data_IF_765335588943
#
_entry.id   IF_765335588943
#
_cell.length_a   1.000
_cell.length_b   1.000
_cell.length_c   1.000
_cell.angle_alpha   90.00
_cell.angle_beta   90.00
_cell.angle_gamma   90.00
#
_symmetry.space_group_name_H-M   'P 1'
#
loop_
_entity.id
_entity.type
_entity.pdbx_description
1 polymer ?
#
# COMPACT_ATOMS: atom_id res chain seq x y z
N UNK A 1 -6.41 -17.20 18.70
CA UNK A 1 -6.14 -18.65 17.57
C UNK A 1 -7.40 -19.85 18.04
N UNK A 2 -7.95 -19.69 19.54
CA UNK A 2 -9.03 -21.07 19.08
C UNK A 2 -10.12 -20.85 18.46
N UNK A 3 -10.58 -19.28 18.18
CA UNK A 3 -11.64 -18.86 17.50
C UNK A 3 -11.64 -19.17 15.96
N UNK A 4 -10.13 -19.91 15.59
CA UNK A 4 -10.10 -20.18 14.39
C UNK A 4 -10.33 -21.89 14.41
N UNK A 5 -9.75 -22.80 15.35
CA UNK A 5 -9.73 -23.91 15.58
C UNK A 5 -10.85 -24.70 15.48
N UNK A 6 -11.18 -25.44 14.57
CA UNK A 6 -13.05 -26.17 14.16
C UNK A 6 -13.80 -25.40 13.53
N UNK A 7 -14.50 -25.64 12.64
CA UNK A 7 -15.87 -24.96 12.07
C UNK A 7 -16.91 -25.61 13.03
N UNK A 8 -17.59 -24.40 13.53
CA UNK A 8 -19.01 -24.91 14.24
C UNK A 8 -19.95 -25.86 13.16
N UNK A 9 -20.69 -26.46 13.79
CA UNK A 9 -21.29 -27.89 12.94
C UNK A 9 -21.00 -28.52 11.95
N UNK A 10 -19.40 -28.07 11.57
CA UNK A 10 -18.92 -29.42 10.90
C UNK A 10 -17.49 -30.10 11.62
N UNK A 11 -17.18 -29.55 12.51
CA UNK A 11 -15.94 -30.48 13.45
C UNK A 11 -16.51 -30.80 14.57
N UNK A 12 -16.39 -31.92 15.68
CA UNK A 12 -16.94 -32.06 16.78
C UNK A 12 -15.85 -31.27 18.04
N UNK A 13 -14.77 -31.22 17.44
CA UNK A 13 -14.09 -29.79 18.47
C UNK A 13 -12.84 -29.53 17.46
N UNK A 14 -11.99 -28.25 17.97
CA UNK A 14 -11.08 -27.89 17.38
C UNK A 14 -9.84 -27.68 18.44
N UNK A 15 -8.15 -27.81 18.07
CA UNK A 15 -7.54 -27.56 18.68
C UNK A 15 -6.42 -26.97 18.20
N UNK A 16 -6.12 -25.61 19.21
CA UNK A 16 -4.95 -24.59 19.23
C UNK A 16 -3.81 -25.11 19.99
N UNK A 17 -2.45 -25.56 19.12
CA UNK A 17 -1.44 -25.98 19.95
C UNK A 17 -0.22 -24.54 19.87
N UNK A 18 0.09 -24.18 20.88
CA UNK A 18 1.11 -22.91 21.25
C UNK A 18 2.55 -24.02 21.37
N UNK A 19 3.33 -23.46 20.84
CA UNK A 19 4.70 -24.25 20.70
C UNK A 19 5.85 -23.11 21.23
N UNK A 20 6.69 -23.66 22.32
CA UNK A 20 7.47 -23.10 22.91
C UNK A 20 8.87 -23.86 22.77
N UNK A 21 10.07 -23.11 23.34
CA UNK A 21 11.10 -23.40 22.84
C UNK A 21 11.70 -23.82 24.22
N UNK A 22 11.22 -23.31 25.28
CA UNK A 22 11.39 -23.93 26.68
C UNK A 22 10.33 -23.93 27.83
N UNK A 23 11.30 -23.68 28.87
CA UNK A 23 9.77 -23.55 30.07
C UNK A 23 9.37 -22.26 30.35
N UNK A 24 9.99 -21.23 30.20
CA UNK A 24 9.74 -19.85 30.75
C UNK A 24 9.16 -19.05 29.44
N UNK A 25 9.27 -19.85 28.28
CA UNK A 25 8.37 -19.18 26.83
C UNK A 25 7.18 -19.95 26.94
N UNK A 26 6.83 -21.20 27.37
CA UNK A 26 5.42 -21.70 27.45
C UNK A 26 4.59 -20.89 28.33
N UNK A 27 5.66 -20.17 29.94
CA UNK A 27 5.02 -19.51 30.94
C UNK A 27 4.42 -18.15 30.49
N UNK A 28 5.59 -17.76 29.56
CA UNK A 28 5.08 -16.63 28.63
C UNK A 28 3.52 -16.28 27.64
N UNK A 29 3.72 -17.51 26.68
CA UNK A 29 2.51 -18.05 25.84
C UNK A 29 1.31 -18.48 26.59
N UNK A 30 1.28 -19.10 28.08
CA UNK A 30 0.39 -19.23 28.58
C UNK A 30 -0.58 -18.07 29.04
N UNK A 31 0.23 -17.40 29.66
CA UNK A 31 -0.20 -15.89 30.02
C UNK A 31 -0.87 -15.32 28.97
N UNK A 32 -0.33 -14.44 28.18
CA UNK A 32 -0.41 -14.24 26.74
C UNK A 32 -1.60 -14.28 26.07
N UNK A 33 -1.59 -15.83 25.99
CA UNK A 33 -2.98 -16.23 25.05
C UNK A 33 -3.97 -16.89 25.22
N UNK A 34 -3.85 -17.85 26.75
CA UNK A 34 -5.08 -18.63 27.44
C UNK A 34 -5.41 -17.96 28.59
N UNK A 35 -4.39 -17.20 29.19
CA UNK A 35 -5.02 -16.34 30.45
C UNK A 35 -5.48 -15.05 30.44
N UNK A 36 -4.74 -14.01 29.36
CA UNK A 36 -4.93 -12.96 29.05
C UNK A 36 -6.55 -12.41 28.90
N UNK A 37 -6.90 -11.04 29.40
CA UNK A 37 -8.10 -10.79 28.49
C UNK A 37 -8.14 -10.49 27.37
N UNK A 38 -9.49 -10.76 26.85
CA UNK A 38 -9.78 -10.21 25.31
C UNK A 38 -9.10 -9.07 24.59
N UNK A 39 -7.79 -9.20 23.65
CA UNK A 39 -7.69 -7.84 22.84
C UNK A 39 -8.12 -7.07 22.66
N UNK A 40 -8.23 -5.77 22.91
CA UNK A 40 -9.51 -4.23 22.81
C UNK A 40 -9.58 -4.33 20.87
N UNK A 41 -10.46 -4.65 20.49
CA UNK A 41 -10.61 -4.52 19.18
C UNK A 41 -10.83 -2.81 18.81
N UNK A 42 -9.87 -2.64 17.92
CA UNK A 42 -9.69 -0.74 17.76
C UNK A 42 -9.94 -1.02 16.10
N UNK A 43 -10.79 -0.05 15.77
CA UNK A 43 -11.33 0.51 14.25
C UNK A 43 -9.49 0.78 13.62
N UNK A 44 -9.58 0.27 12.10
CA UNK A 44 -8.58 0.79 11.23
C UNK A 44 -8.62 2.11 10.92
N UNK A 45 -10.14 2.80 11.00
CA UNK A 45 -10.52 3.81 10.79
C UNK A 45 -9.90 5.25 11.52
N UNK A 46 -9.27 4.84 12.73
CA UNK A 46 -8.22 5.76 13.62
C UNK A 46 -7.38 6.02 12.64
N UNK A 47 -6.59 5.67 11.77
CA UNK A 47 -5.45 5.57 11.25
C UNK A 47 -6.38 6.46 9.29
N UNK A 48 -5.43 7.66 9.84
CA UNK A 48 -5.92 8.83 8.42
C UNK A 48 -5.76 7.90 7.07
N UNK A 49 -5.01 7.34 7.14
CA UNK A 49 -4.40 6.62 5.84
C UNK A 49 -5.44 5.64 5.25
N UNK A 50 -5.76 4.88 6.34
CA UNK A 50 -6.81 3.64 6.01
C UNK A 50 -8.81 5.19 5.97
N UNK A 51 -8.56 6.20 6.66
CA UNK A 51 -9.97 7.04 6.85
C UNK A 51 -9.44 7.58 5.28
N UNK A 52 -8.67 7.94 4.52
CA UNK A 52 -8.16 8.76 3.40
C UNK A 52 -8.94 7.65 2.50
N UNK A 53 -8.60 6.23 2.26
CA UNK A 53 -8.76 5.27 1.58
C UNK A 53 -10.27 5.00 1.31
N UNK A 54 -11.17 5.17 2.19
CA UNK A 54 -12.25 4.47 2.74
C UNK A 54 -13.62 5.99 2.31
N UNK A 55 -12.75 6.77 2.78
CA UNK A 55 -13.20 8.39 1.85
C UNK A 55 -13.31 8.37 0.41
N UNK A 56 -12.18 7.90 -0.04
CA UNK A 56 -12.10 7.89 -1.50
C UNK A 56 -12.90 6.83 -1.91
N UNK A 57 -12.97 5.72 -1.90
CA UNK A 57 -14.27 4.46 -1.86
C UNK A 57 -15.25 5.38 -2.03
N UNK A 58 -15.83 5.60 -0.88
CA UNK A 58 -17.15 6.38 -1.06
C UNK A 58 -17.75 7.29 -1.96
N UNK A 59 -16.92 8.21 -2.08
CA UNK A 59 -16.89 9.12 -3.58
C UNK A 59 -16.58 8.43 -4.87
N UNK A 60 -15.83 7.76 -4.82
CA UNK A 60 -15.29 7.28 -6.54
C UNK A 60 -16.72 6.13 -7.15
N UNK A 61 -17.24 4.97 -5.70
CA UNK A 61 -18.54 4.67 -5.85
C UNK A 61 -19.63 5.23 -6.27
N UNK A 62 -19.79 6.27 -5.82
CA UNK A 62 -21.31 7.36 -5.89
C UNK A 62 -22.12 6.92 -4.44
N UNK A 63 -21.68 6.28 -3.65
CA UNK A 63 -22.28 6.44 -2.54
C UNK A 63 -22.23 7.67 -1.83
N UNK A 64 -21.28 8.32 -1.50
CA UNK A 64 -21.03 9.74 -0.99
C UNK A 64 -20.73 10.70 -1.85
N UNK A 65 -21.68 11.83 -2.37
CA UNK A 65 -21.36 12.98 -3.36
C UNK A 65 -21.22 14.35 -2.57
N UNK A 66 -20.70 14.57 -1.32
CA UNK A 66 -20.20 15.74 -0.35
C UNK A 66 -19.88 15.07 0.77
N UNK A 67 -18.90 16.11 1.44
CA UNK A 67 -17.92 15.79 2.67
C UNK A 67 -19.34 15.55 3.77
N UNK A 68 -21.02 15.93 3.66
CA UNK A 68 -21.38 15.13 4.60
C UNK A 68 -22.11 14.26 4.49
N UNK A 69 -22.28 13.59 3.14
CA UNK A 69 -22.88 12.44 2.87
C UNK A 69 -21.49 10.88 3.49
N UNK A 70 -20.22 11.18 3.14
CA UNK A 70 -19.41 11.03 3.73
C UNK A 70 -18.97 10.69 5.12
N UNK A 71 -19.46 11.61 5.93
CA UNK A 71 -19.64 11.61 7.25
C UNK A 71 -20.44 10.88 7.56
N UNK A 72 -21.95 11.28 7.22
CA UNK A 72 -23.27 10.53 7.30
C UNK A 72 -22.62 8.82 7.24
N UNK A 73 -22.19 8.48 6.60
CA UNK A 73 -21.69 7.04 6.10
C UNK A 73 -20.95 6.13 7.16
N UNK A 74 -19.89 6.92 7.65
CA UNK A 74 -19.10 6.37 8.42
C UNK A 74 -19.42 6.57 9.54
N UNK A 75 -20.24 7.82 10.11
CA UNK A 75 -21.44 7.84 11.93
C UNK A 75 -21.84 6.46 12.30
N UNK A 76 -22.20 5.33 11.09
CA UNK A 76 -22.45 4.17 11.30
C UNK A 76 -21.63 3.06 11.75
N UNK A 77 -20.41 3.30 11.43
CA UNK A 77 -19.57 2.74 11.75
C UNK A 77 -18.92 1.90 13.38
N UNK A 78 -18.15 1.27 13.47
CA UNK A 78 -17.78 0.76 14.67
C UNK A 78 -17.05 1.89 15.14
N UNK A 79 -15.64 2.53 14.48
CA UNK A 79 -15.28 3.83 14.78
C UNK A 79 -16.15 4.60 15.53
N UNK A 80 -16.82 5.36 14.97
CA UNK A 80 -17.79 6.01 15.27
C UNK A 80 -18.59 5.91 16.89
N UNK A 81 -18.70 4.52 16.84
CA UNK A 81 -19.78 3.88 18.43
C UNK A 81 -18.97 3.72 19.26
N UNK A 82 -17.65 3.26 18.83
CA UNK A 82 -16.32 3.04 20.15
C UNK A 82 -15.76 4.66 20.43
N UNK A 83 -15.22 5.10 19.49
CA UNK A 83 -14.42 6.25 20.20
C UNK A 83 -15.39 7.72 20.46
N UNK A 84 -15.06 7.60 22.10
CA UNK A 84 -15.48 8.87 23.01
C UNK A 84 -15.32 10.09 22.50
N UNK A 85 -16.37 10.21 21.66
CA UNK A 85 -16.40 11.50 21.13
C UNK A 85 -15.14 11.78 19.66
N UNK A 86 -15.27 10.87 18.70
CA UNK A 86 -13.52 11.38 17.58
C UNK A 86 -14.91 12.84 17.03
N UNK A 87 -13.62 13.53 16.69
CA UNK A 87 -13.54 14.32 15.78
C UNK A 87 -13.59 13.92 14.61
N UNK A 88 -14.88 13.14 13.63
CA UNK A 88 -14.77 12.42 12.86
C UNK A 88 -15.51 13.69 11.72
N UNK A 89 -15.90 14.97 12.35
CA UNK A 89 -15.95 15.51 11.16
C UNK A 89 -14.76 16.29 10.85
N UNK A 90 -13.79 16.88 11.81
CA UNK A 90 -12.30 17.07 11.38
C UNK A 90 -11.91 15.97 10.78
N UNK A 91 -11.10 14.92 11.24
CA UNK A 91 -10.95 14.04 10.22
C UNK A 91 -11.35 14.03 8.38
N UNK A 92 -12.80 13.93 8.48
CA UNK A 92 -13.47 13.94 7.47
C UNK A 92 -12.81 15.01 6.66
N UNK A 93 -13.00 15.95 6.94
CA UNK A 93 -12.44 17.29 6.11
C UNK A 93 -11.08 17.33 5.52
N UNK A 94 -10.38 16.70 6.52
CA UNK A 94 -8.72 16.38 6.35
C UNK A 94 -8.63 15.87 5.51
N UNK A 95 -9.49 14.32 5.22
CA UNK A 95 -9.22 13.45 4.47
C UNK A 95 -9.45 13.84 3.09
N UNK A 96 -10.64 14.71 3.15
CA UNK A 96 -11.31 14.95 1.51
C UNK A 96 -10.48 16.36 1.37
N UNK A 97 -9.71 16.89 1.87
CA UNK A 97 -8.99 18.14 1.55
C UNK A 97 -7.51 17.77 0.74
N UNK A 98 -7.05 16.53 1.57
CA UNK A 98 -5.91 15.94 1.08
C UNK A 98 -6.62 15.42 -0.43
N UNK A 99 -7.58 14.43 -0.23
CA UNK A 99 -7.59 14.10 -1.65
C UNK A 99 -7.99 15.10 -2.78
N UNK A 100 -8.10 16.49 -2.61
CA UNK A 100 -8.67 17.35 -3.65
C UNK A 100 -6.92 17.64 -3.96
N UNK A 101 -5.77 17.92 -2.72
CA UNK A 101 -4.33 18.16 -2.88
C UNK A 101 -3.68 17.25 -3.84
N UNK A 102 -4.22 16.15 -3.75
CA UNK A 102 -3.62 14.84 -4.19
C UNK A 102 -4.53 14.94 -6.24
N UNK A 103 -5.62 15.23 -6.35
CA UNK A 103 -6.04 15.40 -7.22
C UNK A 103 -7.06 14.33 -8.01
N UNK A 104 -7.15 13.51 -7.08
CA UNK A 104 -8.31 12.64 -6.71
C UNK A 104 -9.55 12.69 -6.50
N UNK A 105 -10.14 13.83 -5.98
CA UNK A 105 -11.51 14.30 -5.96
C UNK A 105 -11.68 15.69 -6.54
N UNK A 106 -12.38 16.16 -6.58
CA UNK A 106 -12.52 17.62 -7.09
C UNK A 106 -14.14 18.02 -7.00
N UNK A 107 -14.01 19.27 -6.74
CA UNK A 107 -15.49 19.77 -6.32
C UNK A 107 -16.45 19.63 -7.55
N UNK A 108 -17.66 19.33 -7.40
CA UNK A 108 -18.72 18.89 -8.46
C UNK A 108 -19.31 20.24 -9.07
N UNK A 109 -19.12 20.56 -10.01
CA UNK A 109 -19.90 21.61 -10.88
C UNK A 109 -21.00 21.20 -10.80
N UNK A 110 -22.02 22.88 -9.97
CA UNK A 110 -23.07 22.50 -10.16
C UNK A 110 -24.26 22.09 -9.68
N UNK A 111 -23.95 21.03 -8.24
CA UNK A 111 -24.36 20.51 -7.43
C UNK A 111 -24.18 21.37 -5.94
N UNK A 112 -25.61 22.88 -6.27
CA UNK A 112 -25.20 23.86 -4.85
C UNK A 112 -27.30 22.43 -4.64
N UNK A 113 -26.88 21.69 -3.20
CA UNK A 113 -27.80 21.00 -3.26
C UNK A 113 -28.94 21.92 -2.73
N UNK A 114 -30.02 21.84 -2.75
CA UNK A 114 -31.72 22.65 -2.57
C UNK A 114 -31.72 22.49 -1.19
N UNK A 115 -30.56 21.83 -0.68
CA UNK A 115 -30.88 21.83 1.35
C UNK A 115 -29.88 22.56 1.96
N UNK A 116 -28.59 23.21 1.01
CA UNK A 116 -28.15 24.23 1.46
C UNK A 116 -26.22 23.36 2.10
N UNK A 117 -26.28 21.54 2.08
CA UNK A 117 -25.71 21.36 3.33
C UNK A 117 -24.09 20.66 2.76
N UNK A 118 -23.23 22.02 2.26
CA UNK A 118 -22.14 21.68 1.43
C UNK A 118 -21.83 21.59 -0.04
N UNK A 119 -20.43 22.04 -0.25
CA UNK A 119 -19.78 21.57 -1.30
C UNK A 119 -20.02 20.22 -2.11
N UNK A 120 -20.69 20.04 -3.11
CA UNK A 120 -20.68 18.69 -3.75
C UNK A 120 -19.15 18.24 -4.65
N UNK A 121 -18.78 17.30 -3.95
CA UNK A 121 -17.81 16.35 -4.13
C UNK A 121 -17.30 15.25 -5.23
N UNK A 122 -16.35 15.00 -5.76
CA UNK A 122 -16.57 13.59 -7.02
C UNK A 122 -15.28 13.12 -6.98
N UNK A 123 -15.14 12.47 -6.98
CA UNK A 123 -14.02 11.51 -8.01
C UNK A 123 -13.44 11.84 -9.36
N UNK A 124 -12.08 12.17 -9.47
CA UNK A 124 -11.85 12.20 -10.67
C UNK A 124 -11.21 11.30 -11.43
N UNK A 125 -11.00 10.81 -12.58
CA UNK A 125 -10.30 9.98 -13.70
C UNK A 125 -9.42 9.44 -12.86
N UNK A 126 -8.29 9.92 -12.02
CA UNK A 126 -7.17 9.65 -11.03
C UNK A 126 -7.46 8.44 -9.84
N UNK A 127 -8.69 9.51 -9.38
CA UNK A 127 -8.71 9.03 -7.95
C UNK A 127 -10.00 8.07 -8.05
N UNK A 128 -10.86 7.74 -9.14
CA UNK A 128 -11.87 6.45 -9.75
C UNK A 128 -11.08 5.41 -10.32
N UNK A 129 -9.49 5.79 -10.84
CA UNK A 129 -9.07 4.52 -11.18
C UNK A 129 -7.88 4.09 -9.46
N UNK A 130 -7.61 4.85 -8.98
CA UNK A 130 -7.06 4.23 -7.69
C UNK A 130 -7.91 3.51 -6.99
N UNK A 131 -8.76 3.85 -6.80
CA UNK A 131 -9.97 3.38 -6.21
C UNK A 131 -10.45 1.90 -6.75
N UNK A 132 -10.19 1.64 -7.61
CA UNK A 132 -10.73 0.52 -8.93
C UNK A 132 -9.89 -0.42 -8.40
N UNK A 133 -8.77 0.23 -8.32
CA UNK A 133 -7.16 -0.66 -8.87
C UNK A 133 -6.91 -1.67 -7.43
N UNK A 134 -7.74 -1.21 -6.20
CA UNK A 134 -7.90 -1.29 -4.77
C UNK A 134 -6.80 -0.76 -4.03
N UNK A 135 -5.93 0.04 -5.02
CA UNK A 135 -4.56 0.56 -3.83
C UNK A 135 -4.81 1.50 -2.93
N UNK A 136 -3.90 1.85 -2.27
CA UNK A 136 -4.05 3.30 -1.18
C UNK A 136 -4.14 4.48 -2.30
N UNK A 137 -4.52 6.06 -1.47
CA UNK A 137 -4.44 6.93 -2.14
C UNK A 137 -2.67 7.63 -2.46
N UNK A 138 -2.53 7.40 -1.12
CA UNK A 138 -0.68 7.23 -1.51
C UNK A 138 -0.03 6.73 -2.15
N UNK A 139 -0.15 5.28 -2.32
CA UNK A 139 0.49 4.65 -3.51
C UNK A 139 -0.05 5.54 -5.02
N UNK A 140 -1.13 5.88 -5.09
CA UNK A 140 -1.70 6.35 -6.21
C UNK A 140 -0.66 7.88 -6.75
N UNK A 141 -0.29 8.38 -5.58
CA UNK A 141 0.32 9.76 -5.30
C UNK A 141 2.14 9.32 -5.65
N UNK A 142 2.36 8.13 -5.10
CA UNK A 142 4.04 7.61 -5.19
C UNK A 142 4.29 7.29 -6.91
N UNK A 143 2.84 6.76 -7.00
CA UNK A 143 3.17 5.83 -8.68
C UNK A 143 2.69 7.45 -9.82
N UNK A 144 2.41 8.57 -9.29
CA UNK A 144 1.82 9.34 -10.74
C UNK A 144 3.06 10.15 -10.56
N UNK A 145 4.03 10.94 -9.27
CA UNK A 145 5.09 11.07 -8.96
C UNK A 145 6.27 10.49 -9.68
N UNK A 146 6.39 9.38 -9.85
CA UNK A 146 7.32 8.21 -10.42
C UNK A 146 7.23 8.52 -11.88
N UNK A 147 5.95 8.67 -12.46
CA UNK A 147 5.53 8.69 -13.74
C UNK A 147 5.94 10.15 -14.27
N UNK A 148 5.93 11.51 -13.35
CA UNK A 148 6.00 12.70 -14.16
C UNK A 148 7.54 12.98 -14.14
N UNK A 149 8.29 11.74 -13.02
CA UNK A 149 10.05 11.80 -13.56
C UNK A 149 10.06 11.23 -14.76
N UNK A 150 9.42 9.93 -15.22
CA UNK A 150 9.86 8.75 -15.98
C UNK A 150 9.90 10.17 -17.49
N UNK A 151 8.57 10.65 -17.22
CA UNK A 151 8.47 11.69 -18.60
C UNK A 151 9.78 12.87 -18.83
N UNK A 152 10.92 13.03 -18.00
CA UNK A 152 11.65 13.83 -18.18
C UNK A 152 12.93 12.50 -18.59
N UNK A 153 12.65 11.97 -18.52
CA UNK A 153 13.79 10.67 -18.31
C UNK A 153 14.27 10.28 -19.97
N UNK A 154 15.91 9.98 -20.35
CA UNK A 154 16.00 9.35 -21.64
C UNK A 154 15.46 8.02 -22.01
N UNK A 155 14.45 7.61 -23.03
CA UNK A 155 13.93 6.23 -23.24
C UNK A 155 15.19 5.26 -22.89
N UNK A 156 15.96 5.32 -22.98
CA UNK A 156 16.91 4.14 -23.27
C UNK A 156 17.72 3.98 -21.60
N UNK A 157 16.71 4.68 -20.58
CA UNK A 157 17.25 4.76 -18.83
C UNK A 157 16.24 4.20 -18.32
N UNK A 158 14.81 4.22 -18.89
CA UNK A 158 13.63 3.44 -18.53
C UNK A 158 13.45 1.93 -18.62
N UNK A 159 13.57 1.24 -17.69
CA UNK A 159 14.12 -0.16 -17.67
C UNK A 159 13.15 -0.89 -16.74
N UNK A 160 12.69 -2.33 -16.49
CA UNK A 160 12.27 -2.97 -15.73
C UNK A 160 12.90 -2.83 -14.26
N UNK A 161 14.03 -2.23 -14.08
CA UNK A 161 14.36 -1.75 -12.64
C UNK A 161 13.13 -0.50 -12.23
N UNK A 162 13.46 0.65 -12.99
CA UNK A 162 12.66 1.88 -13.47
C UNK A 162 11.02 1.45 -12.82
N UNK A 163 10.79 0.37 -12.91
CA UNK A 163 8.95 -0.02 -12.94
C UNK A 163 9.13 -0.62 -11.89
N UNK A 164 9.99 -1.31 -11.38
CA UNK A 164 10.01 -2.12 -9.59
C UNK A 164 10.09 -0.96 -8.72
N UNK A 165 11.31 -0.26 -9.12
CA UNK A 165 11.46 1.05 -8.34
C UNK A 165 10.20 1.86 -8.25
N UNK A 166 9.47 2.37 -9.02
CA UNK A 166 8.51 2.67 -8.70
C UNK A 166 7.14 2.29 -7.59
N UNK A 167 7.13 1.23 -8.13
CA UNK A 167 5.83 0.35 -7.62
C UNK A 167 6.51 -0.35 -5.81
N UNK A 168 7.95 -0.46 -5.93
CA UNK A 168 8.53 -0.94 -4.57
C UNK A 168 8.73 0.44 -3.43
N UNK A 169 8.76 1.71 -4.05
CA UNK A 169 8.47 3.05 -2.84
C UNK A 169 7.09 2.96 -2.90
N UNK A 170 6.32 2.51 -2.88
CA UNK A 170 4.84 2.53 -2.63
C UNK A 170 4.71 1.44 -0.98
N UNK A 171 3.38 2.03 -0.43
CA UNK A 171 2.79 1.32 1.23
C UNK A 171 2.45 0.46 0.96
N UNK A 172 1.90 0.13 -0.59
CA UNK A 172 1.38 -1.16 -0.71
C UNK A 172 2.23 -2.54 -1.10
N UNK A 173 3.48 -1.90 -1.12
CA UNK A 173 4.63 -2.95 -1.36
C UNK A 173 4.93 -3.27 0.30
N UNK A 174 5.27 -4.78 0.13
CA UNK A 174 6.05 -5.27 1.48
C UNK A 174 7.96 -4.99 1.05
N UNK A 175 8.40 -4.69 1.70
CA UNK A 175 9.84 -4.27 1.67
C UNK A 175 10.57 -5.13 2.25
N UNK A 176 11.80 -5.54 1.49
CA UNK A 176 13.08 -6.41 2.15
C UNK A 176 13.51 -5.79 2.93
N UNK A 177 13.44 -6.05 4.19
CA UNK A 177 14.44 -5.87 5.54
C UNK A 177 15.69 -5.71 5.33
N UNK A 178 16.39 -4.28 5.16
CA UNK A 178 17.83 -4.28 4.91
C UNK A 178 18.99 -4.29 5.99
N UNK A 179 19.43 -5.42 6.41
CA UNK A 179 21.16 -5.36 6.97
C UNK A 179 21.82 -5.10 7.06
N UNK A 180 22.71 -4.22 7.75
CA UNK A 180 23.71 -3.59 8.36
C UNK A 180 24.93 -3.95 7.26
N UNK A 181 25.06 -5.35 6.97
CA UNK A 181 26.34 -6.15 6.10
C UNK A 181 25.98 -5.88 4.85
N UNK A 182 24.54 -5.33 4.33
CA UNK A 182 23.97 -5.50 2.85
C UNK A 182 23.99 -3.90 2.29
N UNK A 183 24.12 -3.00 3.33
CA UNK A 183 23.43 -1.26 2.91
C UNK A 183 24.66 -1.09 2.15
N UNK A 184 25.65 -0.71 2.10
CA UNK A 184 26.45 -0.80 1.57
C UNK A 184 26.77 -1.06 -0.10
N UNK A 185 26.46 -2.13 -0.54
CA UNK A 185 25.93 -3.24 -1.58
C UNK A 185 24.83 -2.48 -2.38
N UNK A 186 23.79 -1.88 -1.53
CA UNK A 186 22.12 -1.75 -1.66
C UNK A 186 22.79 -0.39 -2.17
N UNK A 187 23.57 0.69 -1.43
CA UNK A 187 23.99 1.81 -2.01
C UNK A 187 24.55 1.96 -3.06
N UNK A 188 25.84 0.80 -3.24
CA UNK A 188 26.46 1.08 -4.39
C UNK A 188 25.56 0.93 -6.00
N UNK A 189 24.78 -0.51 -5.64
CA UNK A 189 24.07 -0.24 -7.10
C UNK A 189 22.73 0.77 -6.84
N UNK A 190 22.28 1.26 -5.99
CA UNK A 190 21.88 2.74 -6.28
C UNK A 190 22.47 3.34 -6.93
N UNK A 191 23.43 3.95 -6.49
CA UNK A 191 24.25 5.17 -7.33
C UNK A 191 24.76 4.95 -8.61
N UNK A 192 25.02 3.04 -8.99
CA UNK A 192 25.14 2.63 -10.18
C UNK A 192 24.36 2.68 -11.31
N UNK A 193 23.45 2.21 -10.97
CA UNK A 193 21.91 2.50 -11.41
C UNK A 193 21.08 3.86 -11.76
N UNK A 194 21.92 5.01 -10.59
CA UNK A 194 20.66 6.21 -10.39
C UNK A 194 20.31 6.56 -11.79
N UNK A 195 21.02 6.50 -12.87
CA UNK A 195 20.23 7.07 -14.07
C UNK A 195 18.69 6.33 -14.69
N UNK A 196 18.34 5.07 -13.67
CA UNK A 196 17.34 4.13 -14.23
C UNK A 196 16.27 4.36 -12.65
N UNK A 197 16.80 5.01 -11.76
CA UNK A 197 15.78 5.61 -10.59
C UNK A 197 14.87 6.88 -10.77
N UNK A 198 13.75 6.52 -10.53
CA UNK A 198 13.02 8.19 -10.31
C UNK A 198 13.41 8.52 -9.00
N UNK A 199 13.38 8.09 -7.94
CA UNK A 199 13.86 8.93 -6.71
C UNK A 199 15.41 9.15 -6.55
N UNK A 200 15.86 10.32 -6.36
CA UNK A 200 17.39 10.45 -6.41
C UNK A 200 17.30 10.21 -4.85
N UNK A 201 19.32 9.68 -4.41
CA UNK A 201 19.56 9.72 -3.37
C UNK A 201 19.75 10.55 -2.06
N UNK A 202 19.49 11.80 -2.89
CA UNK A 202 19.36 13.25 -1.91
C UNK A 202 17.99 13.83 -1.78
N UNK A 203 16.92 13.00 -2.63
CA UNK A 203 15.82 13.55 -2.55
C UNK A 203 14.85 12.57 -2.04
N UNK A 204 15.27 11.27 -1.34
CA UNK A 204 14.46 10.57 -0.59
C UNK A 204 14.42 10.67 1.07
N UNK A 205 12.85 11.44 1.38
CA UNK A 205 12.92 11.79 2.83
C UNK A 205 12.81 10.94 3.77
N UNK A 206 12.76 9.67 3.58
CA UNK A 206 13.45 8.52 4.47
C UNK A 206 14.15 7.61 3.26
N UNK A 207 15.48 7.83 3.86
CA UNK A 207 16.27 7.34 3.10
C UNK A 207 17.07 5.77 3.27
N UNK A 208 16.32 5.56 4.60
CA UNK A 208 16.39 3.86 4.72
C UNK A 208 15.49 2.91 4.28
N UNK A 209 14.05 3.30 4.40
CA UNK A 209 12.61 3.06 3.31
C UNK A 209 13.14 3.26 2.16
N UNK A 210 13.63 4.23 1.37
CA UNK A 210 14.00 3.99 -0.11
C UNK A 210 15.26 3.21 -0.02
N UNK A 211 15.90 2.72 0.48
CA UNK A 211 17.28 1.74 0.12
C UNK A 211 16.61 0.30 0.45
N UNK A 212 15.64 0.00 1.12
CA UNK A 212 14.87 -1.24 1.40
C UNK A 212 14.10 -1.45 0.52
N UNK A 213 13.42 -0.36 -0.21
CA UNK A 213 12.59 -0.66 -2.05
C UNK A 213 13.74 -0.59 -2.85
N UNK A 214 14.66 -0.20 -3.12
CA UNK A 214 15.60 -0.64 -3.82
C UNK A 214 16.30 -1.99 -3.58
N UNK A 215 16.42 -2.31 -3.06
CA UNK A 215 16.63 -3.56 -2.76
C UNK A 215 15.71 -4.59 -3.34
N UNK A 216 14.36 -3.85 -2.43
CA UNK A 216 13.30 -5.19 -3.52
C UNK A 216 13.32 -4.85 -4.88
N UNK A 217 13.08 -3.79 -5.33
CA UNK A 217 13.45 -3.33 -6.82
C UNK A 217 14.38 -4.41 -7.33
N UNK A 218 15.73 -4.76 -6.96
CA UNK A 218 16.67 -5.20 -7.30
C UNK A 218 16.15 -6.64 -7.35
N UNK A 219 15.73 -7.47 -5.96
CA UNK A 219 15.42 -8.40 -6.15
C UNK A 219 14.65 -8.79 -7.02
N UNK A 220 13.43 -7.61 -7.98
CA UNK A 220 12.28 -8.57 -8.34
C UNK A 220 13.39 -8.26 -10.00
N UNK A 221 14.86 -7.64 -10.01
CA UNK A 221 14.65 -7.04 -11.62
C UNK A 221 15.67 -8.53 -11.72
N UNK A 222 16.34 -9.10 -10.81
CA UNK A 222 17.03 -10.25 -11.10
C UNK A 222 16.38 -11.58 -11.11
N UNK A 223 15.26 -11.54 -10.69
CA UNK A 223 14.17 -12.44 -10.75
C UNK A 223 13.69 -13.03 -12.39
N UNK A 224 13.15 -11.34 -12.92
CA UNK A 224 12.49 -11.43 -14.04
C UNK A 224 14.02 -11.82 -15.23
N UNK A 225 15.25 -10.99 -14.37
CA UNK A 225 16.35 -11.59 -15.59
C UNK A 225 16.88 -13.31 -15.40
N UNK A 226 16.46 -13.96 -14.77
CA UNK A 226 16.09 -15.09 -14.66
C UNK A 226 16.91 -15.68 -13.83
N UNK A 227 16.42 -15.39 -12.54
CA UNK A 227 17.63 -15.55 -10.99
C UNK A 227 16.42 -16.80 -10.74
N UNK A 228 16.99 -17.88 -10.04
CA UNK A 228 16.30 -19.01 -9.44
C UNK A 228 16.02 -18.53 -7.87
N UNK A 229 14.87 -19.14 -7.34
CA UNK A 229 14.62 -18.97 -6.16
C UNK A 229 15.41 -19.34 -5.21
N UNK A 230 16.41 -20.66 -5.41
CA UNK A 230 17.40 -20.51 -4.50
C UNK A 230 18.64 -19.76 -4.65
N UNK A 231 18.67 -19.30 -5.96
CA UNK A 231 20.02 -18.07 -5.76
C UNK A 231 19.65 -16.79 -4.64
N UNK A 232 18.34 -16.27 -5.46
CA UNK A 232 17.44 -15.10 -4.74
C UNK A 232 17.29 -15.47 -3.17
N UNK A 233 17.19 -16.96 -2.77
CA UNK A 233 17.07 -16.84 -0.89
C UNK A 233 17.98 -17.09 -0.32
N UNK A 234 19.38 -17.66 -0.92
CA UNK A 234 20.68 -17.27 -0.61
C UNK A 234 21.49 -16.25 -0.84
N UNK A 235 21.65 -15.28 -2.02
CA UNK A 235 22.01 -13.61 -1.84
C UNK A 235 21.35 -12.72 -0.67
N UNK A 236 20.02 -12.83 -0.62
CA UNK A 236 19.43 -11.95 -0.01
C UNK A 236 19.05 -12.27 1.37
N UNK A 237 19.06 -13.69 1.76
CA UNK A 237 18.57 -14.32 3.39
C UNK A 237 17.13 -13.91 3.35
N UNK A 238 15.89 -14.00 2.21
CA UNK A 238 14.89 -14.09 2.45
C UNK A 238 14.43 -15.21 2.37
N UNK A 239 13.27 -15.44 2.77
CA UNK A 239 12.54 -17.05 2.93
C UNK A 239 11.61 -17.26 1.54
N UNK A 240 11.77 -18.45 1.30
CA UNK A 240 11.12 -18.50 -0.46
C UNK A 240 9.56 -18.20 -0.68
N UNK A 241 8.67 -18.13 0.56
CA UNK A 241 7.50 -17.68 0.87
C UNK A 241 7.44 -16.00 0.87
N UNK A 242 8.29 -15.39 1.34
CA UNK A 242 8.68 -14.23 1.18
C UNK A 242 8.81 -13.45 -0.13
N UNK A 243 9.42 -13.91 -0.57
CA UNK A 243 9.76 -13.96 -1.95
C UNK A 243 8.50 -13.83 -2.84
N UNK A 244 7.75 -14.93 -2.95
CA UNK A 244 6.88 -15.25 -4.01
C UNK A 244 5.56 -13.84 -3.29
N UNK A 245 5.48 -14.04 -2.10
CA UNK A 245 4.11 -12.69 -1.87
C UNK A 245 5.02 -11.33 -2.01
N UNK A 246 6.24 -11.03 -2.38
CA UNK A 246 6.98 -10.31 -3.27
C UNK A 246 6.45 -9.99 -4.37
N UNK A 247 7.03 -10.67 -5.29
CA UNK A 247 6.62 -11.41 -6.63
C UNK A 247 4.44 -11.03 -6.65
N UNK A 248 4.07 -11.41 -6.33
CA UNK A 248 2.43 -11.34 -6.28
C UNK A 248 2.16 -10.08 -6.04
N UNK A 249 2.60 -9.44 -5.23
CA UNK A 249 2.04 -8.41 -4.71
C UNK A 249 2.99 -7.26 -5.75
N UNK A 250 4.03 -7.35 -6.09
CA UNK A 250 4.49 -6.45 -7.20
C UNK A 250 3.95 -6.41 -8.67
N UNK A 251 2.98 -7.48 -8.83
CA UNK A 251 2.42 -8.22 -10.05
C UNK A 251 0.86 -7.33 -10.02
N UNK A 252 0.96 -7.02 -8.72
CA UNK A 252 -0.45 -6.29 -8.82
C UNK A 252 -0.61 -4.96 -8.82
N UNK A 253 0.65 -4.22 -7.93
CA UNK A 253 0.84 -2.94 -8.38
C UNK A 253 1.40 -1.77 -9.31
N UNK A 254 2.33 -3.03 -9.83
CA UNK A 254 2.13 -3.07 -11.63
C UNK A 254 1.21 -2.45 -12.53
N UNK A 255 0.22 -3.59 -12.00
CA UNK A 255 -1.23 -3.76 -13.14
C UNK A 255 -1.40 -2.27 -12.86
N UNK A 256 -1.67 -1.90 -11.64
CA UNK A 256 -2.48 -0.28 -10.87
C UNK A 256 -1.61 0.49 -11.47
N UNK A 257 -0.18 0.46 -11.24
CA UNK A 257 0.81 1.02 -12.07
C UNK A 257 0.15 1.81 -13.52
N UNK A 258 0.39 0.92 -13.99
CA UNK A 258 0.04 0.70 -16.00
C UNK A 258 -1.27 0.90 -16.31
N UNK A 259 -2.58 0.57 -15.47
CA UNK A 259 -3.81 1.74 -15.93
C UNK A 259 -3.94 3.10 -14.84
N UNK A 260 -3.40 3.63 -14.30
CA UNK A 260 -2.95 4.87 -13.43
C UNK A 260 -1.46 5.47 -14.81
N UNK A 261 -0.81 5.52 -15.64
CA UNK A 261 -0.07 5.54 -16.44
C UNK A 261 -1.16 6.02 -17.76
N UNK A 262 -2.09 5.23 -18.12
CA UNK A 262 -2.81 5.58 -19.17
C UNK A 262 -3.75 6.96 -18.78
N UNK A 263 -4.79 6.87 -17.45
CA UNK A 263 -5.02 7.99 -16.98
C UNK A 263 -4.28 9.20 -17.41
N UNK A 264 -3.41 9.60 -17.14
CA UNK A 264 -3.00 10.60 -16.61
C UNK A 264 -1.52 10.62 -18.01
N UNK A 265 -1.94 9.94 -19.51
CA UNK A 265 -1.34 9.88 -20.06
C UNK A 265 0.27 9.80 -20.63
N UNK A 266 1.40 9.16 -19.60
CA UNK A 266 2.08 8.56 -20.27
C UNK A 266 2.47 7.19 -20.27
N UNK A 267 2.95 6.92 -21.55
CA UNK A 267 3.55 5.71 -21.98
C UNK A 267 4.72 4.84 -21.18
N UNK A 268 4.22 4.07 -20.45
CA UNK A 268 5.25 3.37 -19.55
C UNK A 268 5.57 1.85 -19.95
N UNK A 269 5.89 1.79 -21.02
CA UNK A 269 5.94 -0.07 -21.43
C UNK A 269 6.97 -0.80 -20.48
N UNK A 270 7.57 -0.41 -19.61
CA UNK A 270 8.63 -1.34 -18.75
C UNK A 270 7.15 -1.85 -17.86
N UNK A 271 6.04 -1.58 -17.32
CA UNK A 271 5.18 -1.86 -16.59
C UNK A 271 4.71 -3.19 -16.93
N UNK A 272 4.10 -2.94 -18.40
CA UNK A 272 3.51 -4.37 -18.80
C UNK A 272 5.21 -5.56 -18.82
N UNK A 273 6.16 -4.89 -19.68
CA UNK A 273 7.44 -5.93 -19.26
C UNK A 273 7.40 -6.57 -18.24
N UNK A 274 7.84 -5.70 -17.39
CA UNK A 274 7.76 -6.08 -16.26
C UNK A 274 7.06 -7.23 -15.33
N UNK A 275 5.63 -6.74 -15.49
CA UNK A 275 4.38 -7.46 -15.17
C UNK A 275 4.42 -9.15 -16.08
N UNK A 276 4.71 -9.38 -17.40
CA UNK A 276 4.66 -10.29 -18.06
C UNK A 276 5.60 -10.90 -17.74
N UNK A 277 6.96 -10.92 -17.15
CA UNK A 277 8.14 -11.61 -16.77
C UNK A 277 8.07 -12.27 -15.50
N UNK A 278 6.69 -11.28 -14.61
CA UNK A 278 6.93 -12.16 -13.22
C UNK A 278 6.02 -13.42 -13.16
#
# INVERSE_FOLDING_TARGET
MCGRAGRPHLDPYGEAVLVADDTDGREELWDRYVTADPERVESKLRDPAALRTHTLALVATGVAGSQAAVLDALSGTFYASRTANPDLGGAVGDAVASLIDDGMLAAASGAGDASGTGAGIKATDLGAQVSRQYVTPETGVRIVDGLETVAGMDDGNVTELTAFEIVCDTPDMVDTYLGNAERAEIYQFARDRSSELTTGMAEADDFEGWLESVKTARILTEWVDGATVEELVEAYRIGPGDLESRIERAEWVLGAADALADVIGVDMPAFASARSKL
#
